data_IF_716945948103
#
_entry.id   IF_716945948103
#
_cell.length_a   1.000
_cell.length_b   1.000
_cell.length_c   1.000
_cell.angle_alpha   90.00
_cell.angle_beta   90.00
_cell.angle_gamma   90.00
#
_symmetry.space_group_name_H-M   'P 1'
#
loop_
_entity.id
_entity.type
_entity.pdbx_description
1 polymer ?
#
# COMPACT_ATOMS: atom_id res chain seq x y z
N UNK A 1 -11.50 -0.92 58.97
CA UNK A 1 -12.46 -1.65 57.73
C UNK A 1 -11.72 -2.34 56.75
N UNK A 2 -11.06 -2.99 56.79
CA UNK A 2 -10.36 -3.56 55.36
C UNK A 2 -11.00 -4.36 54.56
N UNK A 3 -10.93 -4.08 53.22
CA UNK A 3 -11.24 -5.21 52.00
C UNK A 3 -10.16 -5.08 51.15
N UNK A 4 -9.35 -5.94 51.36
CA UNK A 4 -8.42 -6.81 49.65
C UNK A 4 -9.53 -7.18 48.96
N UNK A 5 -9.41 -7.12 47.77
CA UNK A 5 -9.75 -8.07 46.43
C UNK A 5 -8.47 -8.00 45.65
N UNK A 6 -7.58 -9.21 46.08
CA UNK A 6 -6.83 -9.53 44.32
C UNK A 6 -7.63 -9.56 43.41
N UNK A 7 -6.81 -9.87 42.37
CA UNK A 7 -7.08 -10.09 40.84
C UNK A 7 -5.99 -10.13 39.69
N UNK A 8 -5.80 -11.17 39.66
CA UNK A 8 -4.31 -11.90 38.72
C UNK A 8 -4.25 -11.29 37.48
N UNK A 9 -3.24 -10.34 36.69
CA UNK A 9 -2.34 -10.24 35.96
C UNK A 9 -2.25 -11.47 34.85
N UNK A 10 -3.03 -11.55 34.06
CA UNK A 10 -3.31 -12.62 32.92
C UNK A 10 -2.27 -11.63 31.43
N UNK A 11 -1.29 -12.44 31.40
CA UNK A 11 -0.71 -11.70 30.06
C UNK A 11 -1.46 -12.37 28.80
N UNK A 12 -1.17 -10.86 28.19
CA UNK A 12 -1.80 -11.17 26.69
C UNK A 12 -0.99 -12.04 25.65
N UNK A 13 -1.51 -13.34 25.45
CA UNK A 13 -0.81 -14.24 24.36
C UNK A 13 -1.11 -13.43 23.22
N UNK A 14 0.11 -13.04 22.63
CA UNK A 14 -0.30 -12.91 20.76
C UNK A 14 -0.48 -13.83 20.28
N UNK A 15 -2.03 -13.93 19.20
CA UNK A 15 -2.28 -14.68 18.41
C UNK A 15 -2.29 -13.78 17.21
N UNK A 16 -1.16 -14.48 16.22
CA UNK A 16 -0.93 -14.08 14.99
C UNK A 16 -2.20 -14.33 13.81
N UNK A 17 -3.24 -13.80 14.36
CA UNK A 17 -4.73 -14.43 13.64
C UNK A 17 -4.78 -12.91 12.56
N UNK A 18 -4.54 -13.17 11.42
CA UNK A 18 -5.17 -12.54 10.01
C UNK A 18 -6.62 -11.48 10.82
N UNK A 19 -6.74 -10.60 11.23
CA UNK A 19 -8.09 -10.07 11.46
C UNK A 19 -8.81 -9.25 10.48
N UNK A 20 -9.25 -10.08 9.62
CA UNK A 20 -9.75 -9.78 8.32
C UNK A 20 -11.19 -8.52 8.59
N UNK A 21 -10.77 -6.99 9.16
CA UNK A 21 -12.00 -5.97 8.96
C UNK A 21 -12.38 -6.03 7.98
N UNK A 22 -13.87 -6.43 8.12
CA UNK A 22 -15.04 -5.85 6.86
C UNK A 22 -15.09 -4.27 7.06
N UNK A 23 -14.42 -3.52 6.10
CA UNK A 23 -14.89 -2.48 6.20
C UNK A 23 -16.34 -2.17 4.63
N UNK A 24 -17.45 -1.85 5.49
CA UNK A 24 -18.92 -1.95 4.69
C UNK A 24 -18.79 -0.28 4.51
N UNK A 25 -19.03 0.35 3.39
CA UNK A 25 -19.51 1.79 3.02
C UNK A 25 -20.63 2.07 3.05
N UNK A 26 -20.56 3.31 3.58
CA UNK A 26 -21.80 3.79 3.93
C UNK A 26 -23.02 4.00 2.64
N UNK A 27 -24.06 3.45 3.33
CA UNK A 27 -25.64 3.21 2.48
C UNK A 27 -25.51 4.34 1.31
N UNK A 28 -25.76 2.88 0.14
CA UNK A 28 -26.16 3.19 -0.90
C UNK A 28 -27.16 1.83 -1.65
N UNK A 29 -28.13 2.21 -1.68
CA UNK A 29 -28.82 0.88 -1.84
C UNK A 29 -28.89 -0.36 -3.16
N UNK A 30 -27.66 0.35 -4.19
CA UNK A 30 -26.84 -0.39 -5.37
C UNK A 30 -25.82 -0.92 -5.24
N UNK A 31 -24.93 -0.79 -4.00
CA UNK A 31 -23.52 -0.81 -4.21
C UNK A 31 -23.12 -2.42 -3.54
N UNK A 32 -22.32 -3.05 -4.20
CA UNK A 32 -21.52 -4.38 -4.37
C UNK A 32 -20.70 -4.08 -3.23
N UNK A 33 -20.87 -5.29 -2.91
CA UNK A 33 -19.36 -5.85 -1.60
C UNK A 33 -18.21 -6.94 -2.81
N UNK A 34 -16.90 -6.24 -2.94
CA UNK A 34 -15.91 -7.36 -3.55
C UNK A 34 -14.90 -6.99 -2.43
N UNK A 35 -14.13 -8.11 -2.67
CA UNK A 35 -12.32 -7.66 -2.12
C UNK A 35 -11.13 -7.65 -3.10
N UNK A 36 -10.42 -6.49 -2.62
CA UNK A 36 -8.90 -6.53 -3.85
C UNK A 36 -8.31 -7.25 -3.18
N UNK A 37 -7.87 -8.12 -4.72
CA UNK A 37 -6.27 -9.21 -4.28
C UNK A 37 -5.15 -7.53 -4.81
N UNK A 38 -3.85 -7.96 -4.24
CA UNK A 38 -3.47 -7.28 -4.66
C UNK A 38 -2.80 -7.49 -6.11
N UNK A 39 -2.77 -6.12 -6.97
CA UNK A 39 -1.97 -7.05 -8.23
C UNK A 39 -0.20 -6.82 -8.19
N UNK A 40 0.22 -8.05 -8.83
CA UNK A 40 1.21 -8.00 -8.83
C UNK A 40 2.57 -7.19 -9.29
N UNK A 41 3.71 -7.26 -8.98
CA UNK A 41 5.01 -7.03 -9.40
C UNK A 41 5.40 -7.26 -10.47
N UNK A 42 5.38 -6.55 -11.88
CA UNK A 42 5.22 -7.07 -12.73
C UNK A 42 6.09 -5.46 -13.59
N UNK A 43 7.49 -5.95 -14.23
CA UNK A 43 8.18 -5.49 -15.00
C UNK A 43 7.38 -4.24 -15.79
N UNK A 44 7.61 -3.39 -16.05
CA UNK A 44 7.34 -2.40 -17.13
C UNK A 44 9.15 -2.08 -17.94
N UNK A 45 9.81 -3.21 -19.20
CA UNK A 45 10.35 -2.94 -19.54
C UNK A 45 10.23 -1.92 -20.89
N UNK A 46 10.55 -0.93 -21.29
CA UNK A 46 10.48 -0.27 -22.51
C UNK A 46 10.97 -1.23 -24.06
N UNK A 47 9.96 -1.80 -24.80
CA UNK A 47 10.12 -1.14 -25.97
C UNK A 47 11.10 -1.89 -26.78
N UNK A 48 10.48 -3.02 -27.63
CA UNK A 48 10.70 -3.27 -29.48
C UNK A 48 8.54 -3.62 -29.99
N UNK A 49 8.97 -3.12 -31.19
CA UNK A 49 8.18 -2.75 -32.05
C UNK A 49 7.87 -4.38 -32.86
N UNK A 50 6.75 -4.95 -33.57
CA UNK A 50 6.55 -5.15 -34.55
C UNK A 50 5.43 -5.56 -35.12
N UNK A 51 5.00 -4.38 -35.80
CA UNK A 51 3.52 -4.76 -36.87
C UNK A 51 2.80 -6.25 -37.49
N UNK A 52 1.79 -6.24 -37.40
CA UNK A 52 1.36 -6.99 -38.25
C UNK A 52 -0.44 -6.52 -38.75
N UNK A 53 -0.90 -6.65 -39.07
CA UNK A 53 -2.64 -6.12 -39.91
C UNK A 53 -3.35 -7.46 -40.34
N UNK A 54 -4.48 -7.39 -40.53
CA UNK A 54 -5.44 -8.08 -40.75
C UNK A 54 -7.13 -8.02 -39.87
N UNK A 55 -8.07 -7.05 -39.92
CA UNK A 55 -9.40 -6.82 -40.90
C UNK A 55 -10.25 -7.59 -40.09
N UNK A 56 -11.65 -6.75 -40.44
CA UNK A 56 -12.87 -7.14 -40.12
C UNK A 56 -12.96 -8.32 -40.55
N UNK A 57 -14.41 -9.14 -39.74
CA UNK A 57 -15.42 -9.46 -40.18
C UNK A 57 -16.85 -8.84 -39.33
N UNK A 58 -17.89 -8.23 -39.80
CA UNK A 58 -19.30 -8.07 -39.15
C UNK A 58 -19.73 -9.84 -39.67
N UNK A 59 -20.96 -10.40 -39.16
CA UNK A 59 -21.87 -10.99 -38.92
C UNK A 59 -23.32 -10.61 -38.31
N UNK A 60 -24.22 -10.57 -39.28
CA UNK A 60 -25.72 -10.29 -39.03
C UNK A 60 -26.62 -10.88 -38.72
N UNK A 61 -27.52 -11.09 -37.61
CA UNK A 61 -28.40 -11.84 -36.84
C UNK A 61 -29.25 -12.07 -37.73
N UNK A 62 -29.73 -13.52 -36.94
CA UNK A 62 -31.10 -14.33 -38.15
C UNK A 62 -31.92 -14.84 -36.81
N UNK A 63 -33.14 -14.61 -36.85
CA UNK A 63 -34.53 -14.91 -35.85
C UNK A 63 -34.99 -16.54 -36.35
N UNK A 64 -35.16 -17.31 -35.31
CA UNK A 64 -35.90 -18.42 -35.39
C UNK A 64 -36.16 -18.83 -34.09
N UNK A 65 -37.52 -19.43 -34.93
CA UNK A 65 -38.59 -19.83 -33.12
C UNK A 65 -38.90 -20.24 -32.67
N UNK A 66 -38.80 -20.67 -31.09
CA UNK A 66 -39.28 -21.53 -30.34
C UNK A 66 -39.18 -23.06 -30.90
N UNK A 67 -38.72 -24.05 -29.66
CA UNK A 67 -39.59 -25.47 -29.81
C UNK A 67 -38.05 -26.21 -28.55
N UNK A 68 -38.09 -26.23 -27.41
CA UNK A 68 -37.28 -27.08 -26.68
C UNK A 68 -36.98 -27.00 -25.04
N UNK A 69 -37.85 -27.54 -24.10
CA UNK A 69 -37.89 -28.03 -22.92
C UNK A 69 -35.74 -27.96 -22.98
N UNK A 70 -35.47 -27.40 -22.51
CA UNK A 70 -34.21 -27.06 -21.70
C UNK A 70 -33.86 -26.39 -20.05
N UNK A 71 -33.73 -27.18 -19.23
CA UNK A 71 -33.52 -26.75 -17.94
C UNK A 71 -32.09 -25.88 -17.94
N UNK A 72 -32.57 -24.20 -17.49
CA UNK A 72 -31.71 -23.45 -17.43
C UNK A 72 -30.91 -23.49 -16.17
N UNK A 73 -29.91 -24.27 -15.60
CA UNK A 73 -29.41 -24.51 -14.68
C UNK A 73 -28.40 -22.66 -14.81
N UNK A 74 -29.37 -21.88 -14.11
CA UNK A 74 -28.69 -20.65 -13.73
C UNK A 74 -27.24 -21.14 -13.37
N UNK A 75 -26.47 -20.73 -13.79
CA UNK A 75 -25.31 -20.69 -13.57
C UNK A 75 -25.03 -19.84 -11.61
N UNK A 76 -24.65 -20.33 -10.46
CA UNK A 76 -25.32 -20.16 -9.64
C UNK A 76 -23.86 -19.18 -9.14
N UNK A 77 -24.36 -17.90 -9.23
CA UNK A 77 -23.09 -16.46 -8.62
C UNK A 77 -22.69 -16.81 -7.83
N UNK A 78 -21.90 -17.48 -7.93
CA UNK A 78 -20.73 -17.00 -6.74
C UNK A 78 -20.44 -15.59 -5.83
N UNK A 79 -21.46 -15.57 -4.95
CA UNK A 79 -21.45 -14.68 -4.51
C UNK A 79 -21.77 -14.85 -2.80
N UNK A 80 -21.49 -13.77 -2.03
CA UNK A 80 -22.00 -13.76 -0.70
C UNK A 80 -22.89 -12.71 -0.41
N UNK A 81 -23.62 -13.02 0.55
CA UNK A 81 -24.56 -11.59 0.82
C UNK A 81 -23.79 -10.43 1.11
N UNK A 82 -24.75 -9.67 1.60
CA UNK A 82 -24.10 -8.20 2.29
C UNK A 82 -24.14 -8.29 3.66
N UNK A 83 -25.59 -8.60 4.25
CA UNK A 83 -25.90 -8.84 5.22
C UNK A 83 -25.60 -10.47 5.94
N UNK A 84 -25.39 -10.36 6.86
CA UNK A 84 -24.77 -11.90 7.52
C UNK A 84 -26.14 -12.37 8.03
N UNK A 85 -27.04 -13.50 8.16
CA UNK A 85 -27.89 -13.86 8.83
C UNK A 85 -27.68 -14.56 10.13
N UNK A 86 -28.34 -13.60 10.84
CA UNK A 86 -27.95 -13.43 12.35
C UNK A 86 -28.72 -14.82 13.07
N UNK A 87 -29.87 -15.48 12.36
CA UNK A 87 -30.06 -16.44 12.90
C UNK A 87 -29.56 -18.03 12.47
N UNK A 88 -28.42 -17.74 11.85
CA UNK A 88 -27.89 -19.09 11.65
C UNK A 88 -26.21 -19.31 12.51
N UNK A 89 -26.74 -20.42 12.92
CA UNK A 89 -25.27 -20.99 13.19
C UNK A 89 -24.39 -21.25 12.83
N UNK A 90 -23.33 -20.78 12.63
CA UNK A 90 -22.26 -21.73 11.34
C UNK A 90 -21.71 -23.31 12.15
N UNK A 91 -21.39 -23.91 10.98
CA UNK A 91 -20.91 -25.53 11.17
C UNK A 91 -19.42 -25.31 11.47
N UNK A 92 -18.71 -26.13 12.78
CA UNK A 92 -17.21 -26.36 12.84
C UNK A 92 -16.81 -26.93 11.65
N UNK A 93 -15.38 -26.23 11.67
CA UNK A 93 -14.50 -26.53 10.67
C UNK A 93 -13.37 -27.11 10.73
N UNK A 94 -12.88 -27.17 12.01
CA UNK A 94 -11.30 -27.41 12.48
C UNK A 94 -10.99 -28.88 12.19
N UNK A 95 -11.77 -29.80 12.55
CA UNK A 95 -12.17 -31.41 11.74
C UNK A 95 -11.71 -31.35 9.91
N UNK A 96 -11.71 -30.41 9.17
CA UNK A 96 -11.47 -30.31 7.96
C UNK A 96 -10.02 -30.77 7.16
N UNK A 97 -9.32 -30.95 6.37
CA UNK A 97 -8.67 -30.54 5.75
C UNK A 97 -8.42 -29.51 4.63
N UNK A 98 -8.53 -28.13 5.21
CA UNK A 98 -9.03 -26.80 4.52
C UNK A 98 -7.56 -25.82 4.15
N UNK A 99 -7.39 -25.69 2.66
CA UNK A 99 -6.68 -24.76 2.33
C UNK A 99 -6.85 -23.38 3.13
N UNK A 100 -7.34 -22.95 4.26
CA UNK A 100 -7.62 -21.53 5.06
C UNK A 100 -7.77 -21.81 5.78
N UNK A 101 -8.05 -21.08 7.01
CA UNK A 101 -8.18 -21.23 8.22
C UNK A 101 -9.76 -21.89 8.28
N UNK A 102 -10.21 -22.54 9.65
CA UNK A 102 -11.39 -22.83 9.70
C UNK A 102 -12.20 -21.86 10.37
N UNK A 103 -11.67 -20.84 11.02
CA UNK A 103 -12.04 -19.54 11.30
C UNK A 103 -13.24 -18.60 10.08
N UNK A 104 -12.18 -18.92 8.94
CA UNK A 104 -12.96 -17.98 8.17
C UNK A 104 -13.80 -18.64 7.42
N UNK A 105 -13.91 -20.32 7.68
CA UNK A 105 -15.50 -20.67 7.26
C UNK A 105 -16.65 -20.53 7.97
N UNK A 106 -16.23 -21.02 9.24
CA UNK A 106 -17.48 -20.20 10.25
C UNK A 106 -17.69 -18.88 9.97
N UNK A 107 -16.88 -17.87 9.90
CA UNK A 107 -17.49 -16.56 9.60
C UNK A 107 -17.63 -15.98 8.32
N UNK A 108 -17.25 -16.66 7.40
CA UNK A 108 -17.84 -16.60 5.77
C UNK A 108 -19.59 -17.50 5.90
N UNK A 109 -20.14 -18.00 6.87
CA UNK A 109 -20.89 -19.18 6.55
C UNK A 109 -22.40 -18.10 6.41
N UNK A 110 -22.08 -17.25 7.74
CA UNK A 110 -23.43 -16.66 7.86
C UNK A 110 -23.23 -15.65 7.02
N UNK A 111 -22.61 -15.23 5.57
CA UNK A 111 -23.19 -14.60 4.61
C UNK A 111 -23.61 -15.31 3.20
N UNK A 112 -23.54 -16.56 3.43
CA UNK A 112 -24.24 -17.42 2.39
C UNK A 112 -25.04 -17.56 2.03
N UNK A 113 -25.61 -17.73 0.55
CA UNK A 113 -27.21 -17.22 0.31
C UNK A 113 -28.03 -18.30 0.75
N UNK A 114 -29.19 -17.65 0.69
CA UNK A 114 -30.15 -18.98 1.16
C UNK A 114 -29.77 -20.26 1.02
N UNK A 115 -30.17 -20.27 -0.52
CA UNK A 115 -29.87 -21.99 -1.19
C UNK A 115 -28.27 -22.36 -0.74
N UNK A 116 -27.66 -22.03 -0.27
CA UNK A 116 -26.35 -22.68 0.26
C UNK A 116 -26.17 -22.79 1.73
N UNK A 117 -27.20 -22.15 2.81
CA UNK A 117 -27.19 -22.15 4.29
C UNK A 117 -27.67 -23.30 4.58
N UNK A 118 -28.18 -24.52 4.13
CA UNK A 118 -29.54 -25.58 4.18
C UNK A 118 -28.69 -26.40 3.75
N UNK A 119 -27.29 -26.43 2.92
CA UNK A 119 -27.29 -27.77 1.96
C UNK A 119 -25.72 -28.27 3.52
N UNK A 120 -25.27 -29.68 2.63
CA UNK A 120 -24.14 -30.15 3.68
C UNK A 120 -23.13 -29.19 3.75
N UNK A 121 -22.56 -29.58 4.66
CA UNK A 121 -20.88 -28.73 5.41
C UNK A 121 -19.68 -28.76 4.81
N UNK A 122 -20.06 -29.53 3.48
CA UNK A 122 -18.55 -30.16 2.87
C UNK A 122 -18.77 -29.22 1.85
N UNK A 123 -19.90 -29.08 1.22
CA UNK A 123 -20.39 -28.27 -0.01
C UNK A 123 -20.39 -27.03 0.38
N UNK A 124 -20.71 -26.45 1.87
CA UNK A 124 -20.52 -25.48 2.06
C UNK A 124 -19.24 -24.44 1.92
N UNK A 125 -18.49 -25.47 2.13
CA UNK A 125 -16.79 -25.34 2.65
C UNK A 125 -15.87 -25.40 1.17
N UNK A 126 -16.78 -26.64 0.17
CA UNK A 126 -16.31 -25.87 -1.22
C UNK A 126 -16.65 -24.60 -1.85
N UNK A 127 -18.01 -24.23 -1.84
CA UNK A 127 -18.60 -22.83 -2.26
C UNK A 127 -17.44 -21.85 -1.61
N UNK A 128 -17.45 -21.55 -0.36
CA UNK A 128 -16.59 -20.51 0.04
C UNK A 128 -15.46 -20.66 -0.04
N UNK A 129 -14.71 -21.61 -0.20
CA UNK A 129 -13.28 -21.75 -1.09
C UNK A 129 -13.10 -21.52 -2.32
N UNK A 130 -13.96 -21.79 -3.19
CA UNK A 130 -14.17 -21.32 -4.78
C UNK A 130 -14.27 -19.50 -4.63
N UNK A 131 -15.15 -18.94 -3.42
CA UNK A 131 -14.67 -17.60 -3.65
C UNK A 131 -13.68 -16.68 -3.10
N UNK A 132 -13.27 -18.03 -1.87
CA UNK A 132 -11.44 -17.73 -1.56
C UNK A 132 -10.69 -17.19 -2.19
N UNK A 133 -10.69 -18.54 -2.96
CA UNK A 133 -9.54 -19.26 -4.25
C UNK A 133 -9.58 -17.42 -5.16
N UNK A 134 -10.56 -16.89 -5.49
CA UNK A 134 -11.00 -15.53 -6.16
C UNK A 134 -9.77 -14.57 -5.69
N UNK A 135 -9.81 -14.68 -4.89
CA UNK A 135 -9.12 -13.18 -3.94
C UNK A 135 -7.74 -13.71 -3.45
N UNK A 136 -7.32 -15.02 -3.39
CA UNK A 136 -6.30 -15.38 -2.67
C UNK A 136 -6.11 -16.35 -3.64
N UNK A 137 -5.54 -16.21 -4.68
CA UNK A 137 -5.03 -17.66 -5.36
C UNK A 137 -3.64 -18.27 -4.68
N UNK A 138 -3.71 -19.53 -5.00
CA UNK A 138 -2.77 -20.39 -4.69
C UNK A 138 -1.05 -20.41 -4.61
N UNK A 139 -1.47 -19.33 -5.91
CA UNK A 139 0.16 -18.41 -6.22
C UNK A 139 0.54 -17.54 -5.63
N UNK A 140 -0.21 -17.20 -4.76
CA UNK A 140 -0.36 -15.52 -4.17
C UNK A 140 -0.23 -15.91 -2.48
N UNK A 141 -0.61 -16.97 -2.04
CA UNK A 141 -0.73 -18.12 -0.66
C UNK A 141 1.10 -18.73 -0.66
N UNK A 142 1.62 -19.03 -2.02
CA UNK A 142 2.93 -19.93 -1.54
C UNK A 142 3.56 -18.61 -2.02
N UNK A 143 3.65 -17.71 -2.51
CA UNK A 143 4.65 -16.67 -2.13
C UNK A 143 4.58 -16.05 -0.64
N UNK A 144 3.78 -15.55 -0.72
CA UNK A 144 3.36 -15.27 1.23
C UNK A 144 3.70 -16.07 2.00
N UNK A 145 4.16 -17.42 2.12
CA UNK A 145 4.20 -18.53 3.02
C UNK A 145 5.88 -18.59 2.79
N UNK A 146 6.48 -18.55 1.41
CA UNK A 146 7.93 -18.46 0.85
C UNK A 146 8.36 -17.17 1.73
N UNK A 147 7.90 -16.15 1.62
CA UNK A 147 8.39 -14.69 2.08
C UNK A 147 8.31 -15.01 3.31
N UNK A 148 7.44 -15.60 3.80
CA UNK A 148 7.51 -15.70 5.47
C UNK A 148 8.48 -16.74 6.15
N UNK A 149 8.69 -18.11 5.64
CA UNK A 149 9.90 -18.60 5.71
C UNK A 149 11.33 -17.92 5.52
N UNK A 150 11.13 -17.62 4.78
CA UNK A 150 12.60 -16.39 4.41
C UNK A 150 12.64 -15.43 5.53
N UNK A 151 11.28 -14.63 5.99
CA UNK A 151 11.84 -13.72 6.78
C UNK A 151 12.06 -14.07 8.07
N UNK A 152 11.67 -15.52 8.80
CA UNK A 152 12.26 -16.30 9.65
C UNK A 152 13.37 -16.70 9.95
N UNK A 153 13.66 -17.13 8.99
CA UNK A 153 15.23 -17.57 8.66
C UNK A 153 16.23 -16.53 9.04
N UNK A 154 15.89 -15.24 8.54
CA UNK A 154 16.84 -14.26 8.91
C UNK A 154 16.56 -13.67 10.67
N UNK A 155 15.34 -13.77 11.01
CA UNK A 155 15.15 -13.28 11.93
C UNK A 155 15.84 -14.63 13.48
N UNK A 156 15.56 -15.80 12.70
CA UNK A 156 16.71 -16.68 13.83
C UNK A 156 18.21 -16.55 13.24
N UNK A 157 19.15 -15.91 12.68
CA UNK A 157 19.88 -16.01 12.35
C UNK A 157 21.06 -14.38 12.70
N UNK A 158 20.52 -13.53 12.35
CA UNK A 158 20.44 -12.31 12.72
C UNK A 158 20.57 -11.97 13.92
N UNK A 159 21.53 -11.07 14.53
CA UNK A 159 21.27 -10.51 15.54
C UNK A 159 21.60 -9.00 15.70
N UNK A 160 20.15 -8.54 16.13
CA UNK A 160 20.11 -6.76 16.18
C UNK A 160 21.18 -6.26 16.87
N UNK A 161 22.03 -4.99 16.37
CA UNK A 161 22.81 -4.30 16.92
C UNK A 161 22.40 -3.71 18.09
N UNK A 162 20.94 -2.70 17.75
CA UNK A 162 20.40 -1.12 18.46
C UNK A 162 18.89 -2.42 18.92
N UNK A 163 18.57 -3.25 20.15
CA UNK A 163 17.47 -3.49 20.16
C UNK A 163 16.34 -2.72 20.52
N UNK A 164 16.49 -1.24 20.64
CA UNK A 164 15.57 -0.26 21.08
C UNK A 164 14.74 -0.04 19.50
N UNK A 165 15.61 -0.18 18.60
CA UNK A 165 14.84 0.64 17.24
C UNK A 165 13.69 -0.57 17.06
N UNK A 166 13.31 -1.98 17.85
CA UNK A 166 12.63 -2.75 17.50
C UNK A 166 11.21 -2.68 18.41
N UNK A 167 11.47 -1.72 19.68
CA UNK A 167 10.43 -1.15 20.31
C UNK A 167 10.07 -0.14 20.32
N UNK A 168 9.22 0.48 19.66
CA UNK A 168 9.19 1.84 19.47
C UNK A 168 8.80 2.89 20.85
N UNK A 169 10.05 4.13 21.15
CA UNK A 169 9.81 4.61 22.05
C UNK A 169 9.63 6.21 21.47
N UNK A 170 8.42 6.69 21.03
CA UNK A 170 8.59 7.82 20.36
C UNK A 170 9.09 9.07 20.52
N UNK A 171 9.31 9.25 22.02
CA UNK A 171 10.28 10.47 22.42
C UNK A 171 11.69 10.43 22.21
N UNK A 172 12.48 9.07 21.82
CA UNK A 172 13.84 9.30 21.64
C UNK A 172 13.82 9.04 20.08
N UNK A 173 12.61 9.12 19.45
CA UNK A 173 12.74 8.59 17.75
C UNK A 173 12.54 10.08 17.26
N UNK A 174 11.35 11.10 17.97
CA UNK A 174 10.73 11.90 16.66
C UNK A 174 11.03 12.92 17.36
N UNK A 175 11.42 14.34 16.75
CA UNK A 175 11.83 15.87 17.06
C UNK A 175 10.55 16.48 17.80
N UNK A 176 10.75 16.90 19.23
CA UNK A 176 10.01 16.85 20.26
C UNK A 176 8.64 18.07 19.66
N UNK A 177 8.97 19.28 18.02
CA UNK A 177 8.08 19.75 17.87
C UNK A 177 6.69 18.59 16.74
N UNK A 178 7.26 17.51 16.30
CA UNK A 178 6.71 16.85 15.67
C UNK A 178 5.87 15.99 16.12
N UNK A 179 6.39 15.59 17.45
CA UNK A 179 5.38 14.51 18.36
C UNK A 179 4.28 15.75 19.55
N UNK A 180 4.52 16.75 19.10
CA UNK A 180 3.46 17.56 19.89
C UNK A 180 2.35 18.15 18.74
N UNK A 181 2.73 17.86 17.61
CA UNK A 181 2.21 18.29 16.39
C UNK A 181 0.84 16.95 16.47
N UNK A 182 1.66 15.46 16.40
CA UNK A 182 1.17 14.46 16.20
C UNK A 182 0.05 14.46 17.69
N UNK A 183 0.71 15.04 18.96
CA UNK A 183 -0.11 14.57 20.27
C UNK A 183 -1.69 15.36 20.05
N UNK A 184 -1.69 16.66 19.58
CA UNK A 184 -2.48 17.82 19.49
C UNK A 184 -3.60 17.27 18.54
N UNK A 185 -2.70 16.91 17.19
CA UNK A 185 -3.57 15.82 15.87
C UNK A 185 -5.09 16.59 15.76
N UNK A 186 -4.65 17.63 15.17
CA UNK A 186 -5.33 19.14 14.35
C UNK A 186 -4.59 19.32 12.95
N UNK A 187 -5.49 19.69 12.35
CA UNK A 187 -4.91 20.44 10.50
C UNK A 187 -3.97 21.70 11.17
N UNK A 188 -4.64 22.51 12.19
CA UNK A 188 -3.21 23.47 12.62
C UNK A 188 -1.84 23.04 12.92
N UNK A 189 -2.09 22.21 14.03
CA UNK A 189 -1.24 21.99 14.65
C UNK A 189 0.27 21.05 13.46
N UNK A 190 -0.28 20.17 12.86
CA UNK A 190 0.16 19.59 11.58
C UNK A 190 1.37 20.77 10.42
N UNK A 191 -0.28 21.74 10.27
CA UNK A 191 0.49 23.15 9.32
C UNK A 191 1.73 23.67 9.71
N UNK A 192 1.36 24.03 11.16
CA UNK A 192 2.80 24.93 12.23
C UNK A 192 4.17 24.03 12.06
N UNK A 193 3.75 22.34 11.39
CA UNK A 193 5.63 22.31 11.48
C UNK A 193 5.99 21.77 10.07
N UNK A 194 5.09 21.83 9.35
CA UNK A 194 5.50 21.45 7.59
C UNK A 194 5.29 22.44 6.82
N UNK A 195 5.86 22.29 5.60
CA UNK A 195 6.22 23.55 4.53
C UNK A 195 5.46 22.66 3.94
N UNK A 196 4.78 23.54 2.45
CA UNK A 196 3.96 22.77 1.27
C UNK A 196 4.56 23.36 0.34
N UNK A 197 5.97 23.71 -0.26
CA UNK A 197 6.77 24.15 -1.34
C UNK A 197 5.95 23.73 -2.70
N UNK A 198 5.46 22.64 -3.12
CA UNK A 198 4.89 22.62 -4.01
C UNK A 198 3.67 21.50 -4.09
N UNK A 199 2.35 21.73 -4.61
CA UNK A 199 1.18 20.77 -4.30
C UNK A 199 1.16 19.89 -3.79
N UNK A 200 0.96 19.35 -2.80
CA UNK A 200 0.36 17.91 -2.38
C UNK A 200 2.01 17.51 -2.00
N UNK A 201 3.19 17.78 -1.77
CA UNK A 201 4.31 17.91 -1.10
C UNK A 201 4.78 18.17 0.04
N UNK A 202 4.64 17.67 0.59
CA UNK A 202 4.91 18.51 2.87
C UNK A 202 6.61 18.05 3.21
N UNK A 203 7.13 19.22 3.59
CA UNK A 203 8.06 18.62 4.11
C UNK A 203 8.29 19.15 5.77
N UNK A 204 9.05 18.19 6.39
CA UNK A 204 9.13 18.60 8.11
C UNK A 204 10.13 17.78 8.93
N UNK A 205 10.74 18.31 9.80
CA UNK A 205 11.31 17.65 10.51
C UNK A 205 10.95 16.47 11.11
N UNK A 206 11.24 15.11 11.26
CA UNK A 206 10.47 14.25 11.68
C UNK A 206 11.11 13.59 12.80
N UNK A 207 12.53 12.88 12.44
CA UNK A 207 13.66 11.72 13.56
C UNK A 207 14.87 12.87 14.20
N UNK A 208 15.13 12.58 15.31
CA UNK A 208 15.87 12.60 15.82
C UNK A 208 17.47 11.95 15.32
N UNK A 209 17.99 13.17 15.55
CA UNK A 209 20.12 12.68 14.64
C UNK A 209 19.94 11.29 15.07
N UNK A 210 20.18 11.25 16.67
CA UNK A 210 20.52 10.08 17.54
C UNK A 210 19.48 8.96 16.25
N UNK A 211 18.41 8.59 16.43
CA UNK A 211 17.31 8.06 15.97
C UNK A 211 18.45 7.36 14.23
N UNK A 212 18.50 8.56 13.17
CA UNK A 212 19.20 8.44 11.82
C UNK A 212 20.14 7.74 12.09
N UNK A 213 21.22 8.06 13.41
CA UNK A 213 22.67 6.92 13.67
C UNK A 213 21.82 5.50 13.75
N UNK A 214 21.39 5.60 14.56
CA UNK A 214 20.61 4.18 15.30
C UNK A 214 20.31 3.00 14.13
N UNK A 215 19.47 4.27 13.49
CA UNK A 215 18.72 2.93 12.19
C UNK A 215 19.76 3.13 10.89
N UNK A 216 20.94 3.82 10.31
CA UNK A 216 21.87 3.70 9.72
C UNK A 216 23.04 2.42 10.56
N UNK A 217 23.72 2.71 11.73
CA UNK A 217 24.72 1.39 12.27
C UNK A 217 24.16 0.07 11.86
N UNK A 218 22.73 -0.04 12.39
CA UNK A 218 21.55 -1.49 12.22
C UNK A 218 21.56 -1.86 10.55
N UNK A 219 21.38 -1.26 9.57
CA UNK A 219 21.76 -1.26 8.21
C UNK A 219 22.79 -1.70 8.61
N UNK A 220 23.93 -0.99 8.11
CA UNK A 220 25.38 -1.63 8.06
C UNK A 220 25.44 -2.55 8.63
N UNK A 221 24.89 -3.15 9.76
CA UNK A 221 25.56 -4.04 10.78
C UNK A 221 24.46 -5.32 9.99
N UNK A 222 23.12 -5.06 9.63
CA UNK A 222 22.56 -6.01 8.59
C UNK A 222 23.43 -6.56 7.11
N UNK A 223 23.78 -5.50 6.56
CA UNK A 223 24.74 -6.10 5.07
C UNK A 223 25.86 -6.29 5.76
N UNK A 224 26.59 -5.90 6.50
CA UNK A 224 28.00 -6.88 7.20
C UNK A 224 27.90 -8.49 7.69
N UNK A 225 26.24 -8.43 7.89
CA UNK A 225 25.91 -10.18 8.41
C UNK A 225 25.88 -11.10 6.79
N UNK A 226 25.11 -10.25 6.48
CA UNK A 226 24.58 -10.90 5.00
C UNK A 226 25.92 -11.00 4.23
N UNK A 227 26.59 -10.05 3.94
CA UNK A 227 28.43 -10.52 3.48
C UNK A 227 28.94 -11.49 4.09
N UNK A 228 28.88 -11.74 5.07
CA UNK A 228 29.83 -12.66 6.36
C UNK A 228 29.18 -13.55 5.77
N UNK A 229 27.69 -13.81 5.70
CA UNK A 229 27.63 -15.53 5.95
C UNK A 229 26.98 -15.99 4.12
N UNK A 230 27.01 -14.61 3.68
CA UNK A 230 26.64 -14.80 2.08
C UNK A 230 25.11 -15.40 1.69
N UNK A 231 24.14 -14.89 2.93
CA UNK A 231 23.14 -15.14 3.02
C UNK A 231 22.02 -14.06 1.67
N UNK A 232 21.37 -14.94 0.51
CA UNK A 232 20.64 -14.28 -0.06
C UNK A 232 19.09 -13.56 0.31
N UNK A 233 19.60 -11.83 0.09
CA UNK A 233 18.22 -11.29 0.96
C UNK A 233 17.90 -10.59 -0.33
N UNK A 234 16.36 -10.17 -0.25
CA UNK A 234 15.79 -9.60 -1.33
C UNK A 234 15.87 -8.40 -1.57
N UNK A 235 15.96 -7.63 -2.70
CA UNK A 235 16.25 -5.97 -2.42
C UNK A 235 14.88 -5.04 -2.32
N UNK A 236 15.34 -4.22 -2.00
CA UNK A 236 14.07 -3.36 -1.74
C UNK A 236 12.86 -3.03 -2.84
N UNK A 237 13.71 -2.97 -3.91
CA UNK A 237 12.00 -2.90 -4.96
C UNK A 237 12.99 -3.13 -6.65
N UNK A 238 12.72 -3.45 -7.70
CA UNK A 238 12.84 -3.82 -8.86
C UNK A 238 13.70 -2.65 -9.37
N UNK A 239 13.81 -1.65 -8.84
CA UNK A 239 14.46 0.05 -9.62
C UNK A 239 15.80 -0.06 -8.56
N UNK A 240 16.14 -0.44 -7.40
CA UNK A 240 17.32 -0.28 -6.65
C UNK A 240 18.05 -1.60 -6.59
N UNK A 241 19.22 -1.56 -6.25
CA UNK A 241 20.16 -2.45 -6.24
C UNK A 241 20.80 -2.46 -4.81
N UNK A 242 20.32 -1.48 -4.25
CA UNK A 242 21.20 -2.04 -2.92
C UNK A 242 20.43 -1.08 -1.54
N UNK A 243 20.30 -1.57 -0.27
CA UNK A 243 19.79 -1.53 0.68
C UNK A 243 18.75 -2.59 0.83
N UNK A 244 18.26 -2.25 1.84
CA UNK A 244 17.67 -3.22 2.90
C UNK A 244 15.98 -3.19 3.09
N UNK A 245 15.27 -4.27 3.02
CA UNK A 245 13.59 -4.02 3.37
C UNK A 245 13.55 -4.31 5.08
N UNK A 246 13.18 -3.35 5.81
CA UNK A 246 13.26 -3.33 7.30
C UNK A 246 12.43 -4.29 7.68
N UNK A 247 11.14 -4.47 7.23
CA UNK A 247 10.23 -6.13 8.39
C UNK A 247 11.51 -7.33 8.04
N UNK A 248 12.17 -7.54 6.92
CA UNK A 248 12.55 -8.59 6.80
C UNK A 248 13.47 -8.86 7.79
N UNK A 249 14.22 -8.10 8.62
CA UNK A 249 15.38 -8.29 10.13
C UNK A 249 14.17 -7.94 11.04
N UNK A 250 13.27 -7.73 11.58
CA UNK A 250 12.37 -7.44 12.51
C UNK A 250 11.82 -5.84 12.53
N UNK A 251 11.68 -5.41 12.03
CA UNK A 251 11.31 -4.04 12.07
C UNK A 251 9.46 -3.48 11.72
N UNK A 252 9.22 -4.84 11.32
CA UNK A 252 7.91 -4.67 10.84
C UNK A 252 7.07 -3.72 12.03
N UNK A 253 7.16 -4.16 12.87
CA UNK A 253 6.42 -3.75 14.80
C UNK A 253 6.50 -2.33 14.38
N UNK A 254 8.08 -1.83 14.32
CA UNK A 254 8.35 -0.27 14.36
C UNK A 254 7.66 0.50 13.31
N UNK A 255 7.33 -0.49 12.22
CA UNK A 255 6.37 0.73 10.90
C UNK A 255 5.29 0.83 10.72
N UNK A 256 4.64 -0.69 11.32
CA UNK A 256 3.27 -0.81 11.54
C UNK A 256 3.15 0.65 12.22
N UNK A 257 3.50 0.86 13.61
CA UNK A 257 3.50 1.91 14.49
C UNK A 257 3.89 3.40 14.26
N UNK A 258 5.14 3.29 12.81
CA UNK A 258 4.99 4.43 12.35
C UNK A 258 4.26 4.89 11.53
N UNK A 259 3.35 3.86 10.91
CA UNK A 259 2.62 4.51 9.75
C UNK A 259 1.21 4.72 10.65
N UNK A 260 0.49 3.80 11.27
CA UNK A 260 -0.67 4.02 12.38
C UNK A 260 -0.59 5.16 13.12
N UNK A 261 0.30 5.66 13.90
CA UNK A 261 0.03 6.20 14.90
C UNK A 261 0.93 8.04 14.43
N UNK A 262 1.64 8.07 13.43
CA UNK A 262 2.30 9.29 12.51
C UNK A 262 1.43 9.55 11.50
N UNK A 263 1.90 8.33 10.51
CA UNK A 263 2.03 9.15 9.35
C UNK A 263 0.03 9.07 8.96
N UNK A 264 -0.30 7.98 9.53
CA UNK A 264 -1.69 8.32 8.95
C UNK A 264 -2.57 9.19 9.30
N UNK A 265 -2.57 10.04 10.84
CA UNK A 265 -2.78 10.96 11.07
C UNK A 265 -3.25 12.09 9.87
N UNK A 266 -1.50 12.22 9.49
CA UNK A 266 -1.34 13.46 8.85
C UNK A 266 -1.63 12.94 7.54
N UNK A 267 -2.04 11.78 6.87
CA UNK A 267 -2.11 11.60 5.74
C UNK A 267 -3.89 11.88 5.68
N UNK A 268 -5.14 11.24 6.47
CA UNK A 268 -6.10 11.75 6.72
C UNK A 268 -6.39 13.15 6.51
N UNK A 269 -5.49 14.43 7.05
CA UNK A 269 -5.76 15.40 6.46
C UNK A 269 -5.57 16.23 5.24
N UNK A 270 -4.24 15.64 4.72
CA UNK A 270 -3.69 15.80 3.64
C UNK A 270 -3.93 15.55 2.19
N UNK A 271 -4.30 14.16 2.72
CA UNK A 271 -3.97 12.82 1.41
C UNK A 271 -5.60 12.64 1.44
N UNK A 272 -6.83 12.49 2.43
CA UNK A 272 -7.99 12.21 2.00
C UNK A 272 -8.62 12.02 0.68
N UNK A 273 -8.47 12.38 -0.50
CA UNK A 273 -8.74 12.02 -1.89
C UNK A 273 -8.21 10.74 -2.70
N UNK A 274 -6.79 10.19 -1.74
CA UNK A 274 -6.28 9.06 -1.93
C UNK A 274 -6.63 8.27 -0.93
N UNK A 275 -7.46 8.15 0.16
CA UNK A 275 -7.19 6.70 0.81
C UNK A 275 -6.45 6.86 2.32
N UNK A 276 -5.53 8.88 2.75
CA UNK A 276 -5.32 8.66 3.68
C UNK A 276 -5.68 7.94 4.74
N UNK A 277 -7.17 8.32 5.53
CA UNK A 277 -7.50 8.05 6.37
C UNK A 277 -7.60 6.19 6.17
N UNK A 278 -7.39 5.51 5.21
CA UNK A 278 -7.75 3.73 5.47
C UNK A 278 -6.53 3.48 4.97
N UNK A 279 -5.28 3.53 5.16
CA UNK A 279 -3.93 3.36 5.38
C UNK A 279 -3.77 2.02 6.22
N UNK A 280 -3.57 0.78 6.13
CA UNK A 280 -3.42 -0.48 6.50
C UNK A 280 -2.25 -1.60 6.00
N UNK A 281 -1.56 -0.85 5.60
CA UNK A 281 -0.29 -1.92 4.93
C UNK A 281 0.96 -0.60 4.69
N UNK A 282 1.90 -1.34 4.76
CA UNK A 282 3.44 -0.55 4.68
C UNK A 282 4.31 -1.63 3.61
N UNK A 283 5.61 -0.42 2.80
CA UNK A 283 6.58 -1.32 2.86
C UNK A 283 7.59 -0.74 2.73
N UNK A 284 8.12 -0.99 3.88
CA UNK A 284 9.17 -0.24 4.59
C UNK A 284 10.45 -0.46 3.93
N UNK A 285 11.65 0.22 3.61
CA UNK A 285 12.73 -0.02 3.55
C UNK A 285 13.89 1.19 3.13
N UNK A 286 14.66 0.81 3.05
CA UNK A 286 16.13 1.89 2.75
C UNK A 286 16.50 1.92 1.62
N UNK A 287 17.16 2.87 1.19
CA UNK A 287 17.83 2.68 -1.05
C UNK A 287 18.90 3.56 -0.12
N UNK A 288 20.41 3.31 -0.99
CA UNK A 288 21.77 3.69 -0.75
C UNK A 288 21.97 4.13 -2.22
N UNK A 289 22.65 5.33 -2.30
CA UNK A 289 23.18 6.14 -3.54
C UNK A 289 24.39 6.58 -3.41
N UNK A 290 25.48 6.17 -3.99
CA UNK A 290 26.74 6.42 -3.88
C UNK A 290 28.01 5.80 -4.90
N UNK A 291 28.71 6.11 -5.05
CA UNK A 291 30.01 5.63 -6.39
C UNK A 291 29.88 4.02 -6.44
N UNK A 292 30.04 3.53 -5.40
CA UNK A 292 29.66 2.01 -5.39
C UNK A 292 28.48 1.50 -4.61
N UNK A 293 27.76 2.37 -4.91
CA UNK A 293 25.97 1.95 -5.01
C UNK A 293 25.33 2.53 -6.17
N UNK A 294 23.64 2.98 -5.85
CA UNK A 294 22.87 3.35 -6.98
C UNK A 294 23.70 4.41 -7.25
N UNK A 295 23.59 5.24 -8.58
CA UNK A 295 23.73 6.54 -8.32
C UNK A 295 22.67 7.51 -8.57
N UNK A 296 21.87 7.09 -9.32
CA UNK A 296 20.37 8.00 -9.29
C UNK A 296 19.24 6.99 -9.29
N UNK A 297 18.25 7.69 -9.70
CA UNK A 297 16.96 6.66 -10.08
C UNK A 297 15.92 7.58 -10.95
N UNK A 298 15.91 6.97 -11.97
CA UNK A 298 15.23 7.30 -13.45
C UNK A 298 13.65 7.94 -12.54
N UNK A 299 12.85 8.12 -13.80
CA UNK A 299 11.58 8.91 -13.54
C UNK A 299 10.62 7.83 -13.70
N UNK A 300 9.84 7.70 -12.37
CA UNK A 300 9.30 6.77 -11.89
C UNK A 300 7.75 7.48 -10.89
N UNK A 301 6.82 6.49 -10.35
CA UNK A 301 5.84 6.76 -9.19
C UNK A 301 5.93 5.68 -8.43
N UNK A 302 5.60 5.73 -7.47
CA UNK A 302 5.46 4.84 -5.95
C UNK A 302 4.28 3.99 -6.45
N UNK A 303 4.09 2.49 -6.18
CA UNK A 303 3.28 1.50 -5.72
C UNK A 303 2.56 2.10 -4.05
N UNK A 304 1.75 3.45 -3.72
CA UNK A 304 1.34 3.50 -2.69
C UNK A 304 0.44 4.46 -2.72
N UNK A 305 -0.55 4.89 -1.77
CA UNK A 305 -1.38 5.98 -1.84
C UNK A 305 -0.64 7.10 -1.45
N UNK A 306 0.42 6.64 -0.38
CA UNK A 306 1.12 8.12 0.21
C UNK A 306 2.72 7.46 0.96
N UNK A 307 3.35 8.20 0.27
CA UNK A 307 4.86 7.77 0.29
C UNK A 307 5.64 8.75 1.56
N UNK A 308 6.63 8.30 2.69
CA UNK A 308 7.09 8.98 3.33
C UNK A 308 8.48 8.90 2.15
N UNK A 309 9.35 9.74 2.61
CA UNK A 309 10.87 9.65 1.92
C UNK A 309 11.59 10.45 3.21
N UNK A 310 12.40 10.06 3.83
CA UNK A 310 13.35 10.46 5.24
C UNK A 310 14.82 10.25 4.71
N UNK A 311 15.55 11.49 4.67
CA UNK A 311 17.06 11.52 4.46
C UNK A 311 17.62 10.90 6.42
N UNK A 312 18.37 10.13 6.01
CA UNK A 312 19.06 9.13 7.55
C UNK A 312 20.46 9.69 7.13
N UNK A 313 21.64 9.78 5.75
CA UNK A 313 22.51 10.01 5.52
C UNK A 313 23.28 11.37 5.98
N UNK A 314 24.36 11.20 6.52
CA UNK A 314 24.84 12.79 6.83
C UNK A 314 25.75 13.67 5.88
N UNK A 315 26.74 13.01 5.38
CA UNK A 315 27.44 13.84 4.10
C UNK A 315 27.42 13.35 2.78
N UNK A 316 26.57 13.99 1.84
CA UNK A 316 26.82 13.64 0.49
C UNK A 316 26.48 14.95 -0.45
N UNK A 317 26.45 15.08 -1.76
CA UNK A 317 26.03 16.36 -3.00
C UNK A 317 25.59 15.45 -3.47
N UNK A 318 24.70 16.26 -4.08
CA UNK A 318 23.58 16.02 -5.24
C UNK A 318 22.70 15.07 -4.66
N UNK A 319 22.06 13.93 -5.62
CA UNK A 319 21.14 13.33 -4.91
C UNK A 319 19.80 13.85 -5.14
N UNK A 320 19.41 15.00 -5.46
CA UNK A 320 18.36 15.56 -5.51
C UNK A 320 16.97 14.81 -5.95
N UNK A 321 16.07 15.01 -5.15
CA UNK A 321 14.84 14.43 -5.48
C UNK A 321 13.97 15.58 -6.62
N UNK A 322 13.70 15.11 -7.64
CA UNK A 322 12.96 16.04 -8.74
C UNK A 322 11.53 15.34 -8.80
N UNK A 323 10.45 16.14 -9.00
CA UNK A 323 9.04 15.88 -8.97
C UNK A 323 8.37 16.92 -10.60
N UNK A 324 7.34 16.24 -10.67
CA UNK A 324 6.79 16.24 -12.13
C UNK A 324 5.56 16.44 -12.02
N UNK A 325 4.49 16.59 -11.22
CA UNK A 325 3.39 16.37 -10.77
C UNK A 325 2.48 14.82 -11.30
N UNK A 326 1.18 15.19 -10.80
CA UNK A 326 0.49 13.85 -10.68
C UNK A 326 0.13 13.36 -11.76
N UNK A 327 -0.25 12.21 -11.77
CA UNK A 327 -0.83 11.76 -13.45
C UNK A 327 -2.00 10.52 -12.67
N UNK A 328 -3.07 10.47 -13.71
CA UNK A 328 -3.65 9.40 -13.79
C UNK A 328 -2.73 7.96 -14.81
N UNK A 329 -3.50 6.87 -14.83
CA UNK A 329 -2.68 5.99 -15.55
C UNK A 329 -2.58 5.96 -16.67
N UNK A 330 -4.10 7.00 -17.26
CA UNK A 330 -3.66 7.19 -19.02
C UNK A 330 -2.90 7.96 -19.31
N UNK A 331 -1.98 9.01 -18.36
CA UNK A 331 -1.12 10.14 -18.68
C UNK A 331 -0.27 10.41 -18.18
N UNK A 332 0.35 9.04 -17.32
CA UNK A 332 1.88 8.61 -16.72
C UNK A 332 2.83 9.20 -17.52
N UNK A 333 2.86 8.74 -18.76
CA UNK A 333 3.81 9.43 -19.57
C UNK A 333 3.81 10.88 -20.52
N UNK A 334 2.73 11.48 -20.08
CA UNK A 334 2.77 12.66 -20.79
C UNK A 334 3.98 13.51 -20.47
N UNK A 335 4.03 14.93 -20.75
CA UNK A 335 5.21 15.51 -20.46
C UNK A 335 4.61 16.47 -19.50
N UNK A 336 5.97 16.97 -18.46
CA UNK A 336 5.53 17.62 -17.31
C UNK A 336 4.99 19.45 -17.91
N UNK A 337 4.59 20.36 -17.07
CA UNK A 337 4.08 21.72 -17.51
C UNK A 337 5.67 22.29 -16.13
N UNK A 338 5.99 23.92 -16.45
CA UNK A 338 6.76 24.31 -15.93
C UNK A 338 6.27 24.56 -13.71
N UNK A 339 4.94 24.65 -14.30
CA UNK A 339 4.08 24.72 -12.61
C UNK A 339 4.46 23.32 -11.86
N UNK A 340 5.23 22.28 -12.32
CA UNK A 340 4.61 21.12 -12.02
C UNK A 340 6.52 20.46 -11.76
N UNK A 341 7.30 21.36 -12.14
CA UNK A 341 8.87 21.40 -11.52
C UNK A 341 8.94 21.80 -10.39
N UNK A 342 9.15 20.42 -9.45
CA UNK A 342 9.65 20.77 -8.18
C UNK A 342 11.21 19.84 -7.96
N UNK A 343 12.36 20.46 -7.23
CA UNK A 343 13.44 19.54 -7.12
C UNK A 343 13.99 19.96 -5.49
N UNK A 344 14.27 19.07 -4.52
CA UNK A 344 14.25 19.32 -3.75
C UNK A 344 15.47 18.48 -3.14
N UNK A 345 16.40 19.12 -2.35
CA UNK A 345 17.66 18.99 -2.01
C UNK A 345 17.14 18.04 -0.59
N UNK A 346 18.07 16.93 -0.24
CA UNK A 346 18.15 16.30 0.71
C UNK A 346 18.25 17.21 2.39
N UNK A 347 17.75 17.07 3.48
CA UNK A 347 18.38 17.45 5.00
C UNK A 347 18.30 16.03 5.93
N UNK A 348 19.18 15.68 6.27
CA UNK A 348 19.19 14.52 7.12
C UNK A 348 17.68 14.76 8.31
N UNK A 349 17.01 13.36 8.65
CA UNK A 349 16.06 13.72 9.93
C UNK A 349 14.53 14.51 9.35
N UNK A 350 15.16 14.93 8.09
CA UNK A 350 13.75 15.70 7.29
C UNK A 350 13.01 14.69 6.59
N UNK A 351 11.93 14.83 6.65
CA UNK A 351 10.76 14.14 5.48
C UNK A 351 10.48 14.30 4.57
N UNK A 352 10.11 13.86 3.41
CA UNK A 352 9.04 14.37 2.20
C UNK A 352 7.98 13.39 2.34
N UNK A 353 6.77 14.05 2.49
CA UNK A 353 5.82 13.17 2.30
C UNK A 353 5.05 13.83 1.19
N UNK A 354 4.65 12.82 0.41
CA UNK A 354 3.96 12.76 -1.06
C UNK A 354 2.94 12.01 -1.81
N UNK A 355 2.25 12.09 -2.43
CA UNK A 355 0.86 10.99 -3.18
C UNK A 355 2.73 9.84 -4.12
N UNK A 356 1.75 8.71 -3.80
CA UNK A 356 2.92 7.89 -4.65
C UNK A 356 2.58 7.95 -6.19
N UNK A 357 1.25 8.39 -6.63
CA UNK A 357 1.27 8.94 -7.80
C UNK A 357 1.84 9.90 -8.67
N UNK A 358 2.70 11.09 -7.85
CA UNK A 358 3.44 12.06 -7.60
C UNK A 358 4.24 11.66 -8.90
N UNK A 359 4.59 11.83 -9.82
CA UNK A 359 6.01 11.53 -10.91
C UNK A 359 6.87 12.12 -10.52
N UNK A 360 8.24 11.00 -9.82
CA UNK A 360 9.37 11.75 -9.27
C UNK A 360 10.58 10.96 -9.88
N UNK A 361 11.98 11.27 -9.34
CA UNK A 361 12.75 10.59 -9.16
C UNK A 361 14.14 11.31 -8.26
N UNK A 362 15.43 10.30 -8.36
CA UNK A 362 16.37 10.98 -7.64
C UNK A 362 17.32 11.49 -8.87
N UNK A 363 18.32 12.49 -8.68
CA UNK A 363 19.31 12.55 -9.46
C UNK A 363 20.69 12.21 -8.61
N UNK A 364 21.88 12.19 -9.81
CA UNK A 364 22.94 11.66 -9.37
C UNK A 364 23.45 11.91 -7.99
N UNK A 365 23.95 10.98 -7.11
CA UNK A 365 24.57 11.61 -5.99
C UNK A 365 26.11 11.29 -6.38
N UNK A 366 26.54 12.24 -6.10
CA UNK A 366 28.10 12.98 -6.73
C UNK A 366 29.47 12.72 -5.78
N UNK A 367 28.95 12.77 -4.17
CA UNK A 367 29.81 12.40 -3.38
C UNK A 367 29.38 12.22 -2.24
N UNK A 368 30.11 11.52 -1.61
CA UNK A 368 29.33 10.68 -0.16
C UNK A 368 28.41 10.03 0.06
N UNK A 369 27.65 9.44 0.78
CA UNK A 369 26.90 8.25 0.88
C UNK A 369 25.94 8.63 1.43
N UNK A 370 24.88 8.63 0.38
CA UNK A 370 23.06 9.23 1.18
C UNK A 370 21.96 7.73 0.93
N UNK A 371 21.50 7.82 2.18
CA UNK A 371 21.22 6.60 2.30
C UNK A 371 19.50 7.28 2.98
N UNK A 372 18.71 6.84 2.28
CA UNK A 372 17.28 7.30 2.75
C UNK A 372 15.82 5.81 3.03
N UNK A 373 15.19 6.78 4.23
CA UNK A 373 14.18 5.22 4.74
C UNK A 373 13.01 5.78 3.57
N UNK A 374 12.23 5.11 3.12
CA UNK A 374 10.99 5.01 2.77
C UNK A 374 9.45 4.21 3.23
N UNK A 375 8.84 4.19 3.15
CA UNK A 375 7.40 4.15 3.58
C UNK A 375 6.41 3.97 2.83
N UNK A 376 6.65 3.24 1.90
CA UNK A 376 4.89 3.17 1.05
C UNK A 376 4.21 3.15 1.89
N UNK A 377 3.00 3.26 2.14
CA UNK A 377 2.01 3.22 2.60
C UNK A 377 0.32 3.28 2.25
N UNK A 378 -0.15 2.17 2.23
CA UNK A 378 -1.14 1.65 0.89
C UNK A 378 -2.88 2.00 1.49
N UNK A 379 -3.50 1.90 0.96
CA UNK A 379 -5.18 1.73 1.56
C UNK A 379 -5.87 0.62 0.60
N UNK A 380 -6.15 -0.67 1.37
CA UNK A 380 -6.71 -1.43 0.16
C UNK A 380 -8.20 -1.39 0.36
N UNK A 381 -9.01 -0.58 0.90
CA UNK A 381 -10.31 -0.05 0.91
C UNK A 381 -10.40 0.92 -0.58
N UNK A 382 -8.95 1.97 -0.73
CA UNK A 382 -8.77 2.88 -1.29
C UNK A 382 -9.28 2.14 -3.03
N UNK A 383 -8.46 1.31 -2.80
CA UNK A 383 -7.44 0.47 -3.92
C UNK A 383 -9.31 -0.31 -4.67
N UNK A 384 -9.60 -0.97 -3.63
CA UNK A 384 -10.74 -1.58 -4.24
C UNK A 384 -12.18 -0.41 -4.72
N UNK A 385 -12.17 0.48 -4.26
CA UNK A 385 -12.68 2.06 -4.42
C UNK A 385 -12.63 2.03 -5.95
N UNK A 386 -10.98 2.59 -5.82
CA UNK A 386 -10.73 2.90 -7.60
C UNK A 386 -11.25 2.05 -8.27
N UNK A 387 -11.45 0.68 -8.59
CA UNK A 387 -12.10 -0.18 -9.17
C UNK A 387 -13.33 0.42 -9.99
N UNK A 388 -13.89 1.09 -8.91
CA UNK A 388 -15.35 1.38 -9.64
C UNK A 388 -15.31 2.16 -9.84
N UNK A 389 -14.26 3.32 -9.61
CA UNK A 389 -14.29 4.85 -10.13
C UNK A 389 -14.13 4.72 -11.33
N UNK A 390 -15.15 4.92 -12.79
CA UNK A 390 -14.24 5.71 -13.81
C UNK A 390 -13.59 7.00 -13.68
N UNK A 391 -14.02 7.91 -13.02
CA UNK A 391 -13.41 9.16 -13.35
C UNK A 391 -12.51 9.83 -12.21
N UNK A 392 -11.48 9.87 -13.06
CA UNK A 392 -9.99 10.41 -12.26
C UNK A 392 -9.30 11.47 -12.66
N UNK A 393 -10.34 12.55 -13.02
CA UNK A 393 -10.42 13.92 -14.30
C UNK A 393 -9.95 15.01 -12.51
N UNK A 394 -10.39 15.04 -11.77
CA UNK A 394 -10.13 15.78 -10.74
C UNK A 394 -8.86 15.95 -10.20
N UNK A 395 -8.01 15.17 -10.06
CA UNK A 395 -6.60 15.12 -9.24
C UNK A 395 -5.33 14.76 -10.40
N UNK A 396 -5.92 14.56 -11.59
CA UNK A 396 -4.45 14.43 -12.51
C UNK A 396 -4.50 15.61 -13.42
N UNK A 397 -3.08 16.50 -13.02
CA UNK A 397 -3.14 17.86 -13.87
C UNK A 397 -3.75 17.54 -15.32
N UNK A 398 -3.14 16.65 -15.66
CA UNK A 398 -3.34 16.38 -17.29
C UNK A 398 -4.74 16.46 -17.75
N UNK A 399 -5.62 15.82 -17.06
CA UNK A 399 -7.28 15.66 -17.05
C UNK A 399 -7.57 16.97 -16.79
N UNK A 400 -7.66 17.76 -15.79
CA UNK A 400 -8.24 18.98 -15.44
C UNK A 400 -7.05 19.94 -16.49
N UNK A 401 -6.34 20.05 -16.94
CA UNK A 401 -5.76 20.95 -18.03
C UNK A 401 -6.51 20.51 -19.40
N UNK A 402 -6.68 19.37 -20.03
CA UNK A 402 -7.97 18.99 -21.22
C UNK A 402 -9.46 19.61 -21.24
N UNK A 403 -9.65 19.46 -19.59
CA UNK A 403 -10.95 19.83 -18.97
C UNK A 403 -11.16 21.50 -19.28
N UNK A 404 -10.10 21.83 -18.78
CA UNK A 404 -10.05 23.67 -18.89
C UNK A 404 -9.90 24.03 -19.87
N UNK A 405 -8.69 23.36 -20.91
CA UNK A 405 -9.13 23.80 -22.47
C UNK A 405 -10.33 23.48 -23.16
N UNK A 406 -11.03 22.59 -22.53
CA UNK A 406 -12.51 22.41 -23.52
C UNK A 406 -13.37 23.50 -23.24
N UNK A 407 -13.43 24.16 -21.79
CA UNK A 407 -14.28 25.23 -21.24
C UNK A 407 -14.05 26.35 -22.05
N UNK A 408 -12.42 26.38 -21.97
CA UNK A 408 -12.45 27.64 -22.97
C UNK A 408 -12.69 27.90 -24.15
N UNK A 409 -12.55 26.80 -24.96
CA UNK A 409 -13.37 26.65 -26.47
C UNK A 409 -14.56 26.50 -26.46
N UNK A 410 -15.26 26.15 -25.31
CA UNK A 410 -16.74 26.30 -25.51
C UNK A 410 -17.15 27.79 -25.24
N UNK A 411 -17.12 28.17 -24.23
CA UNK A 411 -16.80 29.59 -23.60
C UNK A 411 -16.39 30.67 -24.86
N UNK A 412 -15.62 30.39 -25.55
CA UNK A 412 -15.04 31.07 -27.09
C UNK A 412 -16.25 31.15 -28.07
N UNK A 413 -16.72 29.69 -28.48
CA UNK A 413 -17.67 29.99 -29.49
C UNK A 413 -18.77 30.17 -28.92
N UNK A 414 -19.48 30.74 -27.63
CA UNK A 414 -20.78 31.24 -27.23
C UNK A 414 -20.49 32.67 -27.35
N UNK A 415 -19.16 33.20 -27.36
CA UNK A 415 -19.26 34.74 -26.98
C UNK A 415 -19.05 35.30 -28.61
N UNK A 416 -18.61 34.04 -29.83
CA UNK A 416 -18.92 33.85 -31.37
C UNK A 416 -20.57 34.04 -31.83
N UNK A 417 -21.32 33.53 -31.09
CA UNK A 417 -22.82 33.31 -31.68
C UNK A 417 -23.44 34.42 -30.77
#
# INVERSE_FOLDING_TARGET
FTTSLNSHLVRPTQNPNLQLRFCFPPQNPNSLVRFSPWPPRSSITPTQKMSLLGSDRRDVPSSGSAGGNGTVAAAASLRLRLNPNKDHKPDGYEDMQLDFSPNIFSSLEKYLPPSMLNVPRDDKAKFMREILLKYLPLGERNRAQKHREYRQKIIANYQPLHRELYSVNPATFFVPAFLRAINDNTEQSFRNIMSEPSPGIFIFDIFQTHFCELLLSEIENFEKWVTETKFRIMRPNTMNKFGAVLDDFGLETMLDKLMEGFIRPLSRVFFADVGGSTLDSHHGFVVEYGKDRDVDLGFHVDDSEVTLNVCLGKQFSGGELFFRGIRCEKHVNTGSHPEEIFDYSHVPGRAVLHRGRHRHGARATTSGHRVNLLLWCRSSVFREMKQYQKDFSSWCGECNRQKKERQRSTIAATRLL
#
